data_IF_892694652639
#
_entry.id   IF_892694652639
#
_cell.length_a   1.000
_cell.length_b   1.000
_cell.length_c   1.000
_cell.angle_alpha   90.00
_cell.angle_beta   90.00
_cell.angle_gamma   90.00
#
_symmetry.space_group_name_H-M   'P 1'
#
loop_
_entity.id
_entity.type
_entity.pdbx_description
1 polymer ?
#
# COMPACT_ATOMS: atom_id res chain seq x y z
N UNK A 1 10.09 -8.64 1.53
CA UNK A 1 9.82 -8.45 2.48
C UNK A 1 8.74 -7.69 2.07
N UNK A 2 6.91 -7.98 1.83
CA UNK A 2 6.31 -6.77 1.24
C UNK A 2 6.01 -5.39 2.46
N UNK A 3 6.37 -6.04 3.37
CA UNK A 3 5.86 -5.32 4.90
C UNK A 3 7.05 -4.03 4.84
N UNK A 4 8.31 -3.75 4.23
CA UNK A 4 9.48 -3.26 4.50
C UNK A 4 9.30 -2.11 3.43
N UNK A 5 8.74 -2.24 2.26
CA UNK A 5 8.18 -1.93 0.92
C UNK A 5 7.12 -0.97 1.26
N UNK A 6 6.24 -1.63 1.76
CA UNK A 6 5.10 -0.44 2.28
C UNK A 6 5.07 0.45 2.74
N UNK A 7 6.24 0.14 3.78
CA UNK A 7 6.96 1.13 5.03
C UNK A 7 7.57 2.37 4.39
N UNK A 8 8.33 1.92 3.56
CA UNK A 8 8.84 2.76 2.09
C UNK A 8 7.98 3.77 1.76
N UNK A 9 6.89 3.07 0.96
CA UNK A 9 5.78 3.40 0.17
C UNK A 9 5.57 4.72 1.20
N UNK A 10 4.62 4.31 2.35
CA UNK A 10 3.83 5.38 3.22
C UNK A 10 4.95 6.62 3.40
N UNK A 11 6.17 6.57 3.76
CA UNK A 11 7.13 7.47 4.28
C UNK A 11 7.02 8.63 2.89
N UNK A 12 6.60 7.63 1.96
CA UNK A 12 7.51 8.65 0.39
C UNK A 12 6.32 9.81 0.31
N UNK A 13 4.72 8.69 0.53
CA UNK A 13 3.28 9.32 0.40
C UNK A 13 3.35 10.71 1.63
N UNK A 14 4.25 10.36 2.98
CA UNK A 14 4.10 11.72 3.68
C UNK A 14 4.72 12.43 3.42
N UNK A 15 6.33 12.75 3.34
CA UNK A 15 7.01 13.61 2.57
C UNK A 15 6.20 13.84 1.17
N UNK A 16 5.91 13.66 0.28
CA UNK A 16 5.13 14.48 -0.62
C UNK A 16 3.95 15.22 -0.45
N UNK A 17 3.23 14.94 0.64
CA UNK A 17 1.97 15.38 0.94
C UNK A 17 2.31 16.87 2.21
N UNK A 18 3.64 17.16 1.93
CA UNK A 18 4.37 18.92 2.47
C UNK A 18 3.95 18.95 4.16
N UNK A 19 2.60 18.44 4.36
CA UNK A 19 2.47 18.57 5.87
C UNK A 19 3.48 17.64 6.77
N UNK A 20 3.48 18.40 8.14
CA UNK A 20 4.03 18.08 8.98
C UNK A 20 3.57 17.08 9.88
N UNK A 21 2.34 17.35 9.84
CA UNK A 21 1.33 15.54 10.73
C UNK A 21 0.39 15.34 9.53
N UNK A 22 0.67 14.39 9.60
CA UNK A 22 -0.45 13.16 8.43
C UNK A 22 -1.00 12.02 9.58
N UNK A 23 -2.19 12.35 9.68
CA UNK A 23 -2.42 11.36 10.86
C UNK A 23 -2.86 9.96 10.01
N UNK A 24 -3.29 9.52 9.05
CA UNK A 24 -3.68 8.35 8.12
C UNK A 24 -2.25 7.71 7.81
N UNK A 25 -0.98 9.06 7.25
CA UNK A 25 0.23 7.93 7.06
C UNK A 25 0.66 7.48 8.28
N UNK A 26 0.57 7.94 9.36
CA UNK A 26 0.88 7.54 10.95
C UNK A 26 0.63 6.60 11.11
N UNK A 27 -0.99 6.43 11.04
CA UNK A 27 -1.94 5.69 11.54
C UNK A 27 -1.12 4.41 10.08
N UNK A 28 -0.95 4.28 9.37
CA UNK A 28 -1.00 2.72 7.95
C UNK A 28 0.82 2.64 8.64
N UNK A 29 1.11 3.25 9.18
CA UNK A 29 3.22 3.47 9.33
C UNK A 29 2.92 2.34 10.40
N UNK A 30 2.21 3.08 11.47
CA UNK A 30 2.37 2.54 12.82
C UNK A 30 1.08 0.42 12.53
N UNK A 31 0.46 0.08 11.77
CA UNK A 31 -0.46 -0.85 11.39
C UNK A 31 0.81 -1.60 10.48
N UNK A 32 1.41 -0.80 9.43
CA UNK A 32 2.23 -1.53 8.86
C UNK A 32 3.71 -2.01 9.72
N UNK A 33 3.91 -1.41 10.60
CA UNK A 33 4.99 -1.70 11.51
C UNK A 33 4.28 -3.01 12.71
N UNK A 34 3.18 -2.59 12.74
CA UNK A 34 2.89 -3.37 13.74
C UNK A 34 2.79 -4.89 13.23
N UNK A 35 2.50 -4.62 11.66
CA UNK A 35 2.26 -6.02 11.28
C UNK A 35 3.57 -6.71 10.99
N UNK A 36 4.56 -6.06 10.79
CA UNK A 36 6.54 -6.89 10.50
C UNK A 36 6.68 -6.79 11.97
N UNK A 37 6.29 -6.80 13.18
CA UNK A 37 6.16 -7.15 14.37
C UNK A 37 5.86 -8.44 14.77
N UNK A 38 4.42 -8.36 14.67
CA UNK A 38 3.73 -9.41 15.26
C UNK A 38 3.24 -10.83 14.11
N UNK A 39 3.45 -10.19 12.84
CA UNK A 39 3.53 -11.21 11.82
C UNK A 39 2.11 -11.76 11.90
N UNK A 40 1.08 -11.22 12.31
CA UNK A 40 -0.26 -12.07 12.57
C UNK A 40 -1.23 -12.32 11.07
N UNK A 41 -1.85 -13.79 11.12
CA UNK A 41 -2.50 -14.22 9.48
C UNK A 41 -3.81 -12.71 9.81
N UNK A 42 -4.16 -12.67 10.69
CA UNK A 42 -5.74 -12.28 10.57
C UNK A 42 -5.26 -10.34 10.21
N UNK A 43 -4.47 -9.96 10.92
CA UNK A 43 -3.75 -8.29 10.79
C UNK A 43 -3.23 -8.45 9.31
N UNK A 44 -2.89 -9.01 8.59
CA UNK A 44 -2.08 -9.20 7.67
C UNK A 44 -3.05 -9.59 6.21
N UNK A 45 -3.93 -9.88 6.01
CA UNK A 45 -5.20 -10.19 5.42
C UNK A 45 -5.70 -8.57 5.47
N UNK A 46 -5.95 -8.31 6.50
CA UNK A 46 -6.90 -7.00 6.96
C UNK A 46 -6.14 -5.95 6.22
N UNK A 47 -4.70 -5.78 6.62
CA UNK A 47 -3.68 -4.58 6.14
C UNK A 47 -3.59 -4.97 4.67
N UNK A 48 -3.29 -5.95 4.16
CA UNK A 48 -3.41 -6.01 2.72
C UNK A 48 -4.64 -6.00 1.79
N UNK A 49 -5.37 -6.07 2.58
CA UNK A 49 -7.14 -6.18 1.85
C UNK A 49 -7.19 -4.22 1.90
N UNK A 50 -6.66 -3.91 3.04
CA UNK A 50 -7.08 -2.32 3.11
C UNK A 50 -6.04 -1.27 1.73
N UNK A 51 -5.13 -2.16 1.80
CA UNK A 51 -3.65 -1.38 1.42
C UNK A 51 -4.35 -1.41 -0.39
N UNK A 52 -5.01 -2.91 -0.70
CA UNK A 52 -5.78 -3.10 -2.23
C UNK A 52 -6.69 -1.92 -2.50
N UNK A 53 -7.33 -1.93 -1.49
CA UNK A 53 -8.60 -0.67 -1.87
C UNK A 53 -8.48 0.90 -1.76
N UNK A 54 -7.46 1.01 -1.06
CA UNK A 54 -6.19 2.41 -1.38
C UNK A 54 -5.57 2.24 -2.63
N UNK A 55 -5.47 1.36 -3.22
CA UNK A 55 -4.48 1.52 -4.55
C UNK A 55 -5.83 1.57 -5.55
N UNK A 56 -6.88 0.65 -5.17
CA UNK A 56 -7.93 0.70 -6.45
C UNK A 56 -8.58 2.05 -6.01
N UNK A 57 -8.69 2.46 -5.48
CA UNK A 57 -8.93 4.18 -4.98
C UNK A 57 -7.93 5.27 -5.67
N UNK A 58 -7.24 5.15 -5.81
CA UNK A 58 -5.65 5.86 -6.19
C UNK A 58 -5.89 5.72 -7.47
N UNK A 59 -6.18 4.32 -7.97
CA UNK A 59 -6.61 4.48 -9.46
C UNK A 59 -7.36 5.19 -9.81
N UNK A 60 -8.45 5.07 -9.70
CA UNK A 60 -9.73 6.02 -9.92
C UNK A 60 -9.29 7.33 -9.50
N UNK A 61 -8.28 7.42 -9.44
CA UNK A 61 -8.38 9.31 -8.78
C UNK A 61 -7.52 9.50 -10.31
N UNK A 62 -6.34 9.04 -10.32
CA UNK A 62 -5.37 8.69 -11.20
C UNK A 62 -6.01 9.02 -12.94
N UNK A 63 -6.82 7.98 -12.46
CA UNK A 63 -7.29 8.31 -14.23
C UNK A 63 -8.28 9.06 -14.12
N UNK A 64 -9.02 9.43 -13.16
CA UNK A 64 -9.95 10.85 -13.43
C UNK A 64 -8.98 12.01 -13.65
N UNK A 65 -7.75 12.28 -12.87
CA UNK A 65 -7.23 13.45 -13.30
C UNK A 65 -6.58 13.50 -14.72
N UNK A 66 -6.04 11.90 -15.24
CA UNK A 66 -5.81 11.96 -16.45
C UNK A 66 -6.19 12.56 -17.76
N UNK A 67 -8.04 12.18 -17.45
CA UNK A 67 -8.95 12.39 -18.54
C UNK A 67 -9.05 13.81 -18.76
N UNK A 68 -8.37 14.94 -17.93
CA UNK A 68 -9.21 16.18 -17.60
C UNK A 68 -7.99 16.81 -18.46
N UNK A 69 -6.91 16.16 -18.82
CA UNK A 69 -5.60 16.15 -19.53
C UNK A 69 -6.08 16.59 -21.06
N UNK A 70 -6.25 17.72 -21.95
CA UNK A 70 -6.92 18.06 -23.36
C UNK A 70 -5.31 17.90 -23.91
N UNK A 71 -3.88 17.98 -23.55
CA UNK A 71 -2.58 17.80 -23.91
C UNK A 71 -1.36 17.29 -23.23
N UNK A 72 -0.58 16.37 -23.21
CA UNK A 72 0.60 15.68 -22.93
C UNK A 72 1.65 16.83 -22.31
N UNK A 73 1.03 17.65 -21.57
CA UNK A 73 1.76 18.24 -20.63
C UNK A 73 3.20 17.42 -19.86
N UNK A 74 4.26 18.30 -19.06
CA UNK A 74 5.00 18.39 -18.12
C UNK A 74 4.04 17.35 -16.83
N UNK A 75 3.16 17.85 -16.34
CA UNK A 75 2.15 17.58 -15.31
C UNK A 75 1.77 15.97 -15.65
N UNK A 76 1.22 16.45 -17.10
CA UNK A 76 0.45 15.16 -17.15
C UNK A 76 1.37 13.39 -17.23
N UNK A 77 2.44 14.07 -17.58
CA UNK A 77 3.66 13.10 -18.15
C UNK A 77 4.12 12.44 -16.85
N UNK A 78 4.32 13.27 -15.40
CA UNK A 78 4.83 13.03 -14.21
C UNK A 78 3.79 12.69 -13.78
N UNK A 79 2.39 12.57 -13.57
CA UNK A 79 1.30 11.58 -13.33
C UNK A 79 0.61 10.36 -14.09
N UNK A 80 1.13 10.55 -15.22
CA UNK A 80 1.16 8.99 -15.61
C UNK A 80 2.40 8.20 -15.03
N UNK A 81 3.40 8.84 -15.34
CA UNK A 81 4.82 7.78 -15.32
C UNK A 81 4.82 7.76 -13.51
N UNK A 82 5.00 8.33 -12.88
CA UNK A 82 5.40 8.28 -11.85
C UNK A 82 4.24 8.13 -10.49
N UNK A 83 3.13 8.45 -11.08
CA UNK A 83 1.96 8.33 -10.15
C UNK A 83 1.25 6.74 -10.42
N UNK A 84 1.45 5.96 -11.75
CA UNK A 84 1.06 4.74 -11.95
C UNK A 84 2.41 3.49 -11.70
N UNK A 85 3.60 4.19 -11.92
CA UNK A 85 4.50 3.28 -11.46
C UNK A 85 4.65 3.38 -10.14
N UNK A 86 4.26 4.14 -9.00
CA UNK A 86 3.83 3.87 -7.29
C UNK A 86 2.76 2.92 -7.56
N UNK A 87 1.56 3.17 -7.96
CA UNK A 87 0.27 2.13 -8.10
C UNK A 87 0.84 1.40 -8.34
N UNK A 88 1.62 0.72 -9.31
CA UNK A 88 1.57 -0.77 -9.80
C UNK A 88 2.56 -1.49 -8.66
N UNK A 89 3.61 -0.74 -7.95
CA UNK A 89 4.44 -1.34 -6.94
C UNK A 89 3.16 -1.69 -5.64
N UNK A 90 2.92 -0.79 -5.15
CA UNK A 90 2.17 -0.91 -4.06
C UNK A 90 0.94 -1.67 -4.33
N UNK A 91 0.28 -1.89 -5.36
CA UNK A 91 -0.40 -2.85 -5.75
C UNK A 91 0.10 -4.36 -5.57
N UNK A 92 1.10 -4.24 -6.54
CA UNK A 92 2.18 -5.63 -6.12
C UNK A 92 2.28 -5.84 -5.40
N UNK A 93 2.90 -5.40 -4.25
CA UNK A 93 3.03 -5.62 -2.88
C UNK A 93 2.34 -5.51 -1.54
N UNK A 94 0.72 -5.02 -2.19
CA UNK A 94 0.15 -5.18 -1.06
C UNK A 94 -0.91 -6.70 -1.53
N UNK A 95 -0.67 -7.26 -2.91
CA UNK A 95 -1.02 -8.28 -3.21
C UNK A 95 -0.37 -9.58 -2.78
N UNK A 96 1.24 -9.21 -2.60
CA UNK A 96 2.09 -10.28 -1.84
C UNK A 96 2.16 -10.48 -0.57
N UNK A 97 1.68 -9.64 0.22
CA UNK A 97 1.31 -8.97 1.31
C UNK A 97 0.16 -10.05 2.13
N UNK A 98 -0.90 -9.98 0.95
CA UNK A 98 -2.09 -10.66 1.29
C UNK A 98 -1.68 -12.29 1.33
N UNK A 99 -0.95 -12.64 -0.31
CA UNK A 99 -0.83 -14.02 -0.20
C UNK A 99 0.42 -14.79 0.57
N UNK A 100 1.10 -14.26 1.14
CA UNK A 100 2.44 -14.40 2.22
C UNK A 100 0.85 -15.19 3.03
N UNK A 101 -0.06 -13.81 4.14
CA UNK A 101 -0.61 -14.11 5.01
C UNK A 101 -2.06 -15.36 5.13
N UNK A 102 -2.92 -15.34 3.87
CA UNK A 102 -3.04 -16.42 3.10
C UNK A 102 -2.93 -18.20 3.58
N UNK A 103 -1.40 -18.37 2.93
CA UNK A 103 -0.53 -19.37 2.87
C UNK A 103 -0.21 -19.49 4.44
N UNK A 104 -0.25 -18.23 5.64
CA UNK A 104 0.35 -18.28 6.49
C UNK A 104 -0.26 -19.66 7.64
N UNK A 105 -0.12 -20.70 7.81
CA UNK A 105 -0.39 -21.86 8.90
C UNK A 105 -0.72 -21.05 10.31
N UNK A 106 -1.89 -20.83 10.99
CA UNK A 106 -1.81 -20.78 12.62
C UNK A 106 -1.36 -21.44 13.00
N UNK A 107 0.05 -21.38 14.10
CA UNK A 107 0.95 -21.98 15.08
C UNK A 107 -0.47 -22.72 16.00
N UNK A 108 -1.68 -22.25 16.07
CA UNK A 108 -2.82 -23.05 16.88
C UNK A 108 -2.58 -25.04 16.63
N UNK A 109 -2.50 -25.35 15.33
CA UNK A 109 -2.30 -26.62 14.81
C UNK A 109 -1.36 -27.76 14.93
N UNK A 110 -0.60 -27.37 15.42
CA UNK A 110 0.73 -27.92 15.81
C UNK A 110 1.00 -28.73 17.05
N UNK A 111 0.22 -28.08 18.28
CA UNK A 111 -0.08 -28.54 19.50
C UNK A 111 -1.49 -29.88 19.35
N UNK A 112 -1.84 -30.22 18.38
CA UNK A 112 -2.16 -31.94 18.51
C UNK A 112 -2.04 -31.98 17.27
N UNK A 113 -0.85 -32.76 17.21
CA UNK A 113 0.07 -33.85 16.22
C UNK A 113 0.92 -34.53 17.48
#
# INVERSE_FOLDING_TARGET
MPELYLILATIFYWVSTATLLNPIAFILLVLIVSQLIFNKKGIGIFLASLLIILNLYMFLALFSELSEFSAFTVSAQKLLFIGSGFLILNLFMSIKLLLKHINLYPERTKILG
#
